data_IF_657152163931
#
_entry.id   IF_657152163931
#
_cell.length_a   1.000
_cell.length_b   1.000
_cell.length_c   1.000
_cell.angle_alpha   90.00
_cell.angle_beta   90.00
_cell.angle_gamma   90.00
#
_symmetry.space_group_name_H-M   'P 1'
#
loop_
_entity.id
_entity.type
_entity.pdbx_description
1 polymer ?
#
# COMPACT_ATOMS: atom_id res chain seq x y z
N UNK A 1 1.23 -1.95 -7.67
CA UNK A 1 2.32 -2.28 -6.61
C UNK A 1 1.52 -1.53 -5.43
N UNK A 2 1.99 -2.50 -4.56
CA UNK A 2 1.23 -2.12 -2.69
C UNK A 2 2.22 -1.64 -1.78
N UNK A 3 2.69 -0.59 -1.37
CA UNK A 3 3.27 0.11 -0.04
C UNK A 3 2.47 -0.59 1.26
N UNK A 4 2.80 -1.35 1.76
CA UNK A 4 2.85 -2.53 2.87
C UNK A 4 3.07 -1.33 4.22
N UNK A 5 2.24 -0.88 5.08
CA UNK A 5 2.56 0.09 6.07
C UNK A 5 2.39 -0.87 7.51
N UNK A 6 3.33 -1.34 8.31
CA UNK A 6 2.82 -2.04 9.17
C UNK A 6 2.61 -1.80 10.46
N UNK A 7 2.82 -0.21 10.48
CA UNK A 7 2.67 0.40 11.59
C UNK A 7 2.26 1.69 11.67
N UNK A 8 1.17 2.06 12.96
CA UNK A 8 0.84 3.39 12.63
C UNK A 8 1.95 4.81 12.00
N UNK A 9 2.93 4.65 11.98
CA UNK A 9 3.86 5.92 12.00
C UNK A 9 3.90 5.33 10.25
N UNK A 10 3.98 4.26 9.91
CA UNK A 10 4.24 4.14 8.28
C UNK A 10 3.17 4.68 7.85
N UNK A 11 2.01 4.31 7.83
CA UNK A 11 0.40 4.86 7.80
C UNK A 11 0.53 6.17 7.48
N UNK A 12 1.03 7.00 8.66
CA UNK A 12 1.05 8.59 8.45
C UNK A 12 2.19 8.69 7.84
N UNK A 13 3.04 8.17 7.49
CA UNK A 13 4.62 8.83 6.44
C UNK A 13 4.01 8.60 5.05
N UNK A 14 2.95 7.40 5.19
CA UNK A 14 2.83 7.16 3.70
C UNK A 14 1.30 8.66 3.29
N UNK A 15 0.82 8.77 4.15
CA UNK A 15 -0.01 9.80 3.90
C UNK A 15 0.13 11.17 3.63
N UNK A 16 1.41 11.31 4.31
CA UNK A 16 2.15 12.67 4.66
C UNK A 16 3.33 13.00 3.07
N UNK A 17 3.69 11.17 2.61
CA UNK A 17 4.59 11.64 1.61
C UNK A 17 3.99 11.24 -0.08
N UNK A 18 2.94 10.52 0.44
CA UNK A 18 2.65 9.94 -1.14
C UNK A 18 1.23 10.70 -1.58
N UNK A 19 0.96 10.49 -2.83
CA UNK A 19 -0.42 10.73 -3.11
C UNK A 19 -1.37 9.71 -2.75
N UNK A 20 -2.22 9.30 -1.47
CA UNK A 20 -2.52 8.49 -1.07
C UNK A 20 -4.14 8.50 -1.71
N UNK A 21 -4.65 7.41 -2.43
CA UNK A 21 -6.34 7.73 -3.09
C UNK A 21 -6.79 6.00 -2.42
N UNK A 22 -6.36 4.86 -2.52
CA UNK A 22 -6.92 3.94 -2.68
C UNK A 22 -5.95 3.14 -1.60
N UNK A 23 -6.39 2.84 -0.21
CA UNK A 23 -6.24 1.92 0.37
C UNK A 23 -6.52 1.09 1.28
N UNK A 24 -6.32 -0.54 1.80
CA UNK A 24 -7.06 -1.41 2.52
C UNK A 24 -6.51 -0.79 4.06
N UNK A 25 -7.63 -0.87 5.21
CA UNK A 25 -7.18 -1.09 6.29
C UNK A 25 -6.99 -2.91 6.67
N UNK A 26 -5.90 -2.93 7.55
CA UNK A 26 -5.69 -4.14 8.45
C UNK A 26 -5.70 -3.84 9.82
N UNK A 27 -5.32 -5.34 10.52
CA UNK A 27 -5.50 -4.68 11.86
C UNK A 27 -4.24 -3.95 12.78
N UNK A 28 -3.19 -3.88 11.92
CA UNK A 28 -2.21 -2.83 12.23
C UNK A 28 -1.54 -2.45 10.96
N UNK A 29 -1.95 -1.23 10.51
CA UNK A 29 -1.30 -0.76 9.23
C UNK A 29 -1.99 -0.95 8.18
N UNK A 30 -1.62 -0.97 6.84
CA UNK A 30 -2.50 -0.49 6.11
C UNK A 30 -1.86 -0.64 4.31
N UNK A 31 -2.79 -0.74 3.37
CA UNK A 31 -2.15 -1.48 2.15
C UNK A 31 -2.63 -0.26 1.11
N UNK A 32 -1.25 0.40 0.73
CA UNK A 32 -2.00 1.39 -0.63
C UNK A 32 -1.50 0.79 -1.37
N UNK A 33 -2.54 1.32 -2.54
CA UNK A 33 -2.66 0.79 -3.76
C UNK A 33 -2.17 1.89 -4.85
N UNK A 34 -1.04 1.47 -5.80
CA UNK A 34 -0.31 2.57 -6.70
C UNK A 34 -0.17 1.75 -8.41
N UNK A 35 -0.52 2.16 -9.27
CA UNK A 35 -0.22 2.08 -10.43
C UNK A 35 1.47 2.28 -10.33
N UNK A 36 2.20 0.75 -10.98
CA UNK A 36 3.77 1.31 -11.05
C UNK A 36 3.88 2.71 -11.55
N UNK A 37 4.70 3.29 -11.23
CA UNK A 37 5.98 4.59 -11.85
C UNK A 37 5.90 4.13 -13.62
N UNK A 38 5.84 5.24 -14.58
CA UNK A 38 6.27 4.25 -15.64
C UNK A 38 7.95 4.34 -16.09
N UNK A 39 7.96 3.53 -16.89
CA UNK A 39 9.28 3.23 -17.41
C UNK A 39 10.24 2.54 -16.16
N UNK A 40 9.41 2.37 -15.34
CA UNK A 40 10.18 2.07 -13.67
C UNK A 40 9.76 0.19 -13.42
N UNK A 41 10.91 -0.24 -13.51
CA UNK A 41 10.35 -2.16 -12.95
C UNK A 41 10.41 -1.35 -11.29
N UNK A 42 9.48 -2.42 -10.41
CA UNK A 42 9.47 -2.28 -9.02
C UNK A 42 9.24 -3.64 -8.97
N UNK A 43 10.06 -3.66 -7.98
CA UNK A 43 10.37 -5.72 -6.86
C UNK A 43 10.03 -5.34 -5.75
N UNK A 44 9.63 -6.70 -4.82
CA UNK A 44 9.21 -6.54 -4.00
C UNK A 44 10.63 -5.95 -2.70
N UNK A 45 10.22 -5.00 -2.32
CA UNK A 45 11.43 -4.59 -0.93
C UNK A 45 10.95 -3.87 0.26
N UNK A 46 12.09 -3.76 0.86
CA UNK A 46 11.81 -3.41 2.35
C UNK A 46 12.47 -2.41 2.33
N UNK A 47 11.96 -1.21 2.91
CA UNK A 47 11.76 0.00 2.15
C UNK A 47 12.72 1.05 3.54
N UNK A 48 11.58 0.51 4.35
CA UNK A 48 11.62 1.61 6.07
C UNK A 48 11.32 1.09 7.15
N UNK A 49 12.29 -0.05 7.69
CA UNK A 49 12.14 -0.78 8.46
C UNK A 49 11.96 -0.29 10.48
N UNK A 50 12.19 0.88 10.00
CA UNK A 50 12.11 2.03 11.33
C UNK A 50 10.52 2.10 10.96
N UNK A 51 9.86 2.10 10.17
CA UNK A 51 8.74 2.72 10.14
C UNK A 51 7.70 1.84 9.69
N UNK A 52 8.46 0.48 9.28
CA UNK A 52 7.41 -0.59 8.92
C UNK A 52 7.27 -0.64 7.43
N UNK A 53 7.95 -0.08 6.10
CA UNK A 53 7.72 0.32 5.34
C UNK A 53 8.01 -0.58 3.79
N UNK A 54 7.02 -1.96 3.59
CA UNK A 54 7.66 -2.55 2.15
C UNK A 54 6.87 -1.96 0.92
N UNK A 55 7.53 -2.96 0.06
CA UNK A 55 6.42 -2.39 -1.13
C UNK A 55 6.40 -4.05 -1.81
N UNK A 56 5.31 -3.98 -2.14
CA UNK A 56 5.05 -5.39 -2.72
C UNK A 56 4.57 -4.94 -4.29
N UNK A 57 5.41 -6.13 -4.71
CA UNK A 57 4.86 -6.04 -6.98
C UNK A 57 5.29 -6.82 -7.40
N UNK A 58 5.52 -6.96 -8.41
CA UNK A 58 5.44 -8.47 -9.26
C UNK A 58 6.12 -9.23 -8.76
N UNK A 59 5.09 -10.70 -8.03
CA UNK A 59 6.26 -11.64 -7.60
C UNK A 59 5.94 -11.80 -6.07
N UNK A 60 5.28 -10.36 -5.38
CA UNK A 60 4.46 -10.31 -3.84
C UNK A 60 3.10 -10.54 -4.07
N UNK A 61 2.88 -10.66 -2.63
CA UNK A 61 1.36 -11.14 -2.40
C UNK A 61 0.96 -9.93 -1.27
N UNK A 62 -0.37 -9.84 -1.33
CA UNK A 62 -1.13 -8.98 -0.31
C UNK A 62 -2.26 -9.47 -0.43
N UNK A 63 -3.06 -9.38 0.73
CA UNK A 63 -4.48 -9.75 1.05
C UNK A 63 -4.97 -8.69 1.05
N UNK A 64 -6.30 -8.57 0.42
CA UNK A 64 -7.16 -7.63 0.26
C UNK A 64 -8.50 -8.15 0.74
N UNK A 65 -9.61 -7.16 0.78
CA UNK A 65 -10.47 -7.21 1.56
C UNK A 65 -11.80 -8.17 0.44
N UNK A 66 -12.32 -9.18 0.88
CA UNK A 66 -12.90 -8.86 2.33
C UNK A 66 -11.76 -10.24 3.00
N UNK A 67 -11.11 -10.31 2.56
CA UNK A 67 -10.30 -11.31 3.57
C UNK A 67 -9.95 -11.25 4.89
N UNK A 68 -10.05 -12.26 5.88
CA UNK A 68 -9.99 -12.00 7.24
C UNK A 68 -7.95 -12.19 7.71
N UNK A 69 -7.90 -10.95 8.69
CA UNK A 69 -6.33 -11.58 9.13
C UNK A 69 -6.39 -12.37 10.12
N UNK A 70 -5.32 -12.31 10.36
CA UNK A 70 -4.81 -13.86 11.38
C UNK A 70 -5.72 -13.34 12.53
N UNK A 71 -5.46 -12.02 13.60
CA UNK A 71 -6.40 -11.90 14.20
C UNK A 71 -7.53 -12.16 13.99
N UNK A 72 -8.32 -12.46 13.41
CA UNK A 72 -9.42 -12.30 13.09
C UNK A 72 -10.31 -11.41 12.74
N UNK A 73 -9.85 -10.14 12.40
CA UNK A 73 -10.62 -9.05 12.10
C UNK A 73 -10.68 -8.98 10.62
N UNK A 74 -11.72 -8.34 9.81
CA UNK A 74 -11.49 -8.35 7.95
C UNK A 74 -10.39 -6.58 7.86
N UNK A 75 -9.95 -7.19 6.90
CA UNK A 75 -9.50 -6.23 5.52
C UNK A 75 -10.41 -5.38 5.45
N UNK A 76 -10.07 -4.80 5.44
CA UNK A 76 -11.60 -3.77 4.60
C UNK A 76 -10.74 -2.14 3.87
N UNK A 77 -11.32 -1.87 2.79
CA UNK A 77 -11.29 -0.75 2.03
C UNK A 77 -11.47 0.62 2.98
N UNK A 78 -10.71 1.52 2.51
CA UNK A 78 -10.43 3.06 2.96
C UNK A 78 -11.67 4.05 2.68
N UNK A 79 -12.52 3.71 1.36
CA UNK A 79 -13.86 3.98 1.31
C UNK A 79 -15.26 2.96 1.58
N UNK A 80 -16.57 3.21 1.00
CA UNK A 80 -17.22 2.41 1.15
C UNK A 80 -17.73 1.61 0.03
N UNK A 81 -17.13 1.81 -0.95
CA UNK A 81 -17.30 0.83 -1.92
C UNK A 81 -16.04 0.15 -2.64
N UNK A 82 -16.05 -1.13 -3.17
CA UNK A 82 -15.25 -1.86 -3.53
C UNK A 82 -14.14 -1.07 -4.97
N UNK A 83 -12.88 -0.76 -4.74
CA UNK A 83 -12.13 0.34 -5.54
C UNK A 83 -12.06 -0.12 -7.50
N UNK A 84 -12.53 0.08 -8.27
CA UNK A 84 -12.46 -0.11 -9.28
C UNK A 84 -10.53 0.12 -9.85
N UNK A 85 -9.63 -0.29 -10.83
CA UNK A 85 -8.16 -0.63 -11.11
C UNK A 85 -8.32 0.58 -11.40
N UNK A 86 -9.20 1.68 -12.26
CA UNK A 86 -9.48 3.08 -12.93
C UNK A 86 -8.68 3.68 -11.58
N UNK A 87 -9.58 3.37 -10.28
CA UNK A 87 -9.76 4.54 -9.21
C UNK A 87 -8.32 4.85 -8.76
N UNK A 88 -7.48 3.70 -9.17
CA UNK A 88 -5.68 3.61 -8.46
C UNK A 88 -5.30 4.29 -8.90
N UNK A 89 -4.74 5.50 -8.57
CA UNK A 89 -3.80 6.32 -8.85
C UNK A 89 -1.98 5.77 -9.16
N UNK A 90 -1.60 6.43 -10.09
CA UNK A 90 -0.12 6.20 -10.57
C UNK A 90 0.66 6.77 -10.13
N UNK A 91 1.64 5.80 -9.07
CA UNK A 91 2.80 6.87 -8.44
C UNK A 91 3.55 7.48 -9.40
N UNK A 92 4.36 8.56 -8.90
CA UNK A 92 5.41 9.19 -9.76
C UNK A 92 6.43 8.77 -9.86
N UNK A 93 7.10 9.29 -10.02
CA UNK A 93 8.57 8.96 -10.30
C UNK A 93 9.42 9.47 -8.51
N UNK A 94 8.97 9.96 -8.57
CA UNK A 94 9.63 11.54 -7.56
C UNK A 94 9.14 10.93 -6.27
N UNK A 95 7.52 10.39 -6.07
CA UNK A 95 7.06 9.50 -4.83
C UNK A 95 7.45 8.30 -5.02
N UNK A 96 8.57 7.37 -5.72
CA UNK A 96 9.16 6.09 -5.82
C UNK A 96 10.61 6.29 -5.22
N UNK A 97 11.16 7.32 -5.69
CA UNK A 97 12.37 7.77 -5.17
C UNK A 97 12.35 8.14 -3.88
N UNK A 98 11.62 8.65 -3.00
CA UNK A 98 11.60 9.18 -1.41
C UNK A 98 11.09 7.89 -0.60
N UNK A 99 10.60 6.93 -1.42
CA UNK A 99 10.33 5.43 -0.54
C UNK A 99 11.39 4.68 0.48
#
# INVERSE_FOLDING_TARGET
>A
MVVDADTDEGVQWCKDNLSVGIYSIKAKGAHFFFKQPKNQKVNCEIKNTKCGIDIKADGGLVVAPPSVHGSGKFYRWSGDETPMFDDIPEMSLAEYEVL
#
